data_IF_879120289135
#
_entry.id   IF_879120289135
#
_cell.length_a   1.000
_cell.length_b   1.000
_cell.length_c   1.000
_cell.angle_alpha   90.00
_cell.angle_beta   90.00
_cell.angle_gamma   90.00
#
_symmetry.space_group_name_H-M   'P 1'
#
loop_
_entity.id
_entity.type
_entity.pdbx_description
1 polymer ?
#
# COMPACT_ATOMS: atom_id res chain seq x y z
N UNK A 1 -26.06 -1.18 -6.25
CA UNK A 1 -24.20 -0.28 -5.80
C UNK A 1 -23.06 -1.80 -6.21
N UNK A 2 -22.50 -1.45 -7.59
CA UNK A 2 -21.77 -2.17 -8.10
C UNK A 2 -20.52 -2.57 -6.93
N UNK A 3 -20.41 -3.97 -6.61
CA UNK A 3 -19.20 -4.24 -5.78
C UNK A 3 -18.48 -4.98 -6.32
N UNK A 4 -17.56 -4.55 -7.15
CA UNK A 4 -16.53 -5.26 -8.39
C UNK A 4 -15.39 -4.80 -7.45
N UNK A 5 -15.16 -4.16 -6.55
CA UNK A 5 -13.51 -4.58 -6.16
C UNK A 5 -13.21 -5.51 -5.32
N UNK A 6 -14.42 -6.53 -4.82
CA UNK A 6 -13.92 -7.37 -3.87
C UNK A 6 -12.55 -8.44 -4.51
N UNK A 7 -12.91 -8.43 -5.69
CA UNK A 7 -12.16 -9.28 -7.01
C UNK A 7 -10.87 -8.74 -6.90
N UNK A 8 -10.45 -7.36 -6.86
CA UNK A 8 -9.45 -6.90 -7.79
C UNK A 8 -8.52 -7.18 -6.53
N UNK A 9 -7.08 -7.87 -7.36
CA UNK A 9 -5.66 -7.61 -6.80
C UNK A 9 -5.04 -6.50 -6.60
N UNK A 10 -5.00 -5.65 -7.79
CA UNK A 10 -4.12 -4.39 -7.77
C UNK A 10 -5.00 -3.59 -7.99
N UNK A 11 -4.79 -2.21 -7.20
CA UNK A 11 -5.39 -0.77 -7.25
C UNK A 11 -4.57 0.16 -7.17
N UNK A 12 -4.92 1.12 -8.30
CA UNK A 12 -4.33 2.46 -8.50
C UNK A 12 -4.14 3.55 -7.15
N UNK A 13 -3.29 4.47 -7.12
CA UNK A 13 -3.07 5.10 -6.45
C UNK A 13 -4.37 5.25 -5.30
N UNK A 14 -5.16 6.25 -6.46
CA UNK A 14 -6.65 6.67 -5.88
C UNK A 14 -7.60 5.79 -5.41
N UNK A 15 -7.63 4.43 -5.76
CA UNK A 15 -8.37 3.38 -5.19
C UNK A 15 -7.80 3.04 -3.89
N UNK A 16 -6.53 3.00 -3.83
CA UNK A 16 -6.00 2.44 -2.24
C UNK A 16 -6.20 3.54 -1.42
N UNK A 17 -5.61 4.93 -1.79
CA UNK A 17 -5.94 6.14 -1.06
C UNK A 17 -7.61 5.94 -0.59
N UNK A 18 -8.76 5.68 -1.55
CA UNK A 18 -10.40 5.99 -1.05
C UNK A 18 -9.81 4.53 0.35
N UNK A 19 -9.70 3.40 -0.11
CA UNK A 19 -10.17 2.36 0.21
C UNK A 19 -9.62 2.08 1.60
N UNK A 20 -8.23 2.33 1.91
CA UNK A 20 -7.62 3.12 3.26
C UNK A 20 -7.63 3.73 3.85
N UNK A 21 -8.52 5.14 3.20
CA UNK A 21 -8.43 6.60 4.19
C UNK A 21 -6.95 6.98 4.29
N UNK A 22 -6.02 6.51 3.48
CA UNK A 22 -4.72 7.15 3.28
C UNK A 22 -5.02 8.91 2.36
N UNK A 23 -3.92 9.25 2.96
CA UNK A 23 -4.11 10.71 1.50
C UNK A 23 -3.10 9.79 0.82
N UNK A 24 -2.85 10.30 -0.45
CA UNK A 24 -2.36 10.23 -1.40
C UNK A 24 -0.65 10.60 -1.35
N UNK A 25 -0.24 11.40 -0.77
CA UNK A 25 0.94 12.13 -0.50
C UNK A 25 1.84 11.23 0.28
N UNK A 26 1.11 10.54 1.56
CA UNK A 26 1.60 9.37 2.56
C UNK A 26 1.18 8.34 1.89
N UNK A 27 1.18 7.58 0.70
CA UNK A 27 0.76 6.56 0.00
C UNK A 27 1.94 6.41 -0.76
N UNK A 28 2.15 8.09 -1.29
CA UNK A 28 3.33 7.93 -2.38
C UNK A 28 4.97 7.75 -2.12
N UNK A 29 4.59 7.69 -0.46
CA UNK A 29 5.87 7.94 0.67
C UNK A 29 6.07 6.65 1.09
N UNK A 30 5.02 5.48 1.52
CA UNK A 30 4.63 4.41 1.66
C UNK A 30 5.23 3.34 0.59
N UNK A 31 4.82 3.96 -0.63
CA UNK A 31 4.84 3.15 -1.95
C UNK A 31 7.14 3.11 -1.90
N UNK A 32 7.32 3.90 -1.57
CA UNK A 32 8.72 4.64 -1.86
C UNK A 32 9.34 3.44 -0.92
N UNK A 33 9.34 3.58 0.20
CA UNK A 33 9.30 2.60 1.33
C UNK A 33 9.13 1.16 1.35
N UNK A 34 8.45 0.70 0.50
CA UNK A 34 7.65 -0.71 0.45
C UNK A 34 8.94 -1.05 -1.21
N UNK A 35 9.11 -0.29 -2.03
CA UNK A 35 9.67 -0.50 -3.20
C UNK A 35 11.16 -0.67 -2.41
N UNK A 36 11.76 -0.58 -1.48
CA UNK A 36 13.38 -0.78 -0.95
C UNK A 36 12.72 -1.87 0.16
N UNK A 37 11.99 -1.60 0.61
CA UNK A 37 11.64 -3.35 1.29
C UNK A 37 11.31 -4.82 0.80
N UNK A 38 12.88 -6.05 0.82
CA UNK A 38 12.01 -7.24 0.46
C UNK A 38 11.10 -7.94 0.50
N UNK A 39 10.49 -7.56 1.87
CA UNK A 39 9.23 -7.93 2.06
C UNK A 39 8.09 -7.54 1.19
N UNK A 40 8.01 -6.61 0.76
CA UNK A 40 6.66 -5.46 0.49
C UNK A 40 7.36 -4.85 -1.79
N UNK A 41 8.61 -4.94 -1.86
CA UNK A 41 9.13 -4.57 -3.39
C UNK A 41 7.79 -5.37 -4.00
N UNK A 42 7.79 -6.66 -3.81
CA UNK A 42 6.82 -7.44 -5.05
C UNK A 42 4.78 -7.05 -5.04
N UNK A 43 4.61 -5.98 -3.89
CA UNK A 43 3.20 -5.56 -3.77
C UNK A 43 3.59 -4.40 -4.91
N UNK A 44 4.92 -3.88 -5.46
CA UNK A 44 4.23 -2.20 -6.36
C UNK A 44 4.40 -3.21 -7.72
N UNK A 45 3.85 -2.80 -8.35
CA UNK A 45 3.72 -3.11 -9.64
C UNK A 45 3.55 -2.00 -10.91
N UNK A 46 4.94 -1.84 -11.53
CA UNK A 46 5.34 -0.96 -12.29
C UNK A 46 4.68 -1.25 -13.39
N UNK A 47 4.05 -0.80 -13.83
CA UNK A 47 3.41 -1.13 -15.45
C UNK A 47 4.03 -0.49 -16.74
N UNK A 48 4.37 0.86 -16.25
CA UNK A 48 4.78 1.91 -16.83
C UNK A 48 5.90 2.62 -16.26
N UNK A 49 6.65 3.48 -16.69
CA UNK A 49 7.04 4.87 -15.84
C UNK A 49 6.33 5.70 -15.38
N UNK A 50 5.04 6.17 -15.81
CA UNK A 50 3.92 6.86 -15.36
C UNK A 50 2.45 5.98 -15.02
N UNK A 51 2.79 4.41 -14.87
CA UNK A 51 1.38 3.72 -14.19
C UNK A 51 2.29 2.85 -13.37
N UNK A 52 1.17 3.18 -12.17
CA UNK A 52 1.83 2.27 -11.01
C UNK A 52 0.40 1.83 -10.29
N UNK A 53 0.67 0.67 -9.75
CA UNK A 53 -0.20 -0.21 -9.50
C UNK A 53 0.07 -1.04 -8.21
N UNK A 54 -0.24 -0.75 -7.05
CA UNK A 54 -0.52 -1.98 -5.93
C UNK A 54 -0.95 -2.79 -4.81
N UNK A 55 -0.67 -3.82 -4.83
CA UNK A 55 -1.45 -4.84 -4.25
C UNK A 55 -2.07 -4.38 -3.31
N UNK A 56 -3.63 -4.69 -3.32
CA UNK A 56 -4.35 -4.44 -1.97
C UNK A 56 -3.74 -5.32 -0.83
N UNK A 57 -3.90 -6.26 -0.76
CA UNK A 57 -3.27 -6.83 0.36
C UNK A 57 -1.90 -6.52 0.72
N UNK A 58 -1.39 -6.91 -0.19
CA UNK A 58 0.55 -6.26 -0.50
C UNK A 58 0.14 -4.63 0.77
N UNK A 59 -0.01 -3.78 0.43
CA UNK A 59 -0.32 -2.22 1.45
C UNK A 59 -0.85 -2.90 2.53
N UNK A 60 -2.03 -3.47 2.60
CA UNK A 60 -2.81 -3.94 3.86
C UNK A 60 -1.50 -4.25 4.88
N UNK A 61 -1.15 -5.63 4.59
CA UNK A 61 0.36 -5.89 4.93
C UNK A 61 1.44 -5.30 5.70
N UNK A 62 1.62 -4.34 4.60
CA UNK A 62 2.58 -3.26 5.03
C UNK A 62 1.75 -2.08 6.48
N UNK A 63 0.59 -1.86 6.43
CA UNK A 63 0.33 -0.84 6.85
C UNK A 63 -0.03 -1.51 8.29
N UNK A 64 -0.10 -2.79 9.09
CA UNK A 64 0.12 -4.21 10.10
C UNK A 64 1.47 -3.95 10.33
N UNK A 65 2.47 -3.99 9.29
CA UNK A 65 3.89 -4.23 9.71
C UNK A 65 3.96 -2.57 10.99
N UNK A 66 3.84 -1.44 10.13
CA UNK A 66 4.18 -0.02 10.23
C UNK A 66 3.24 0.12 11.24
N UNK A 67 2.04 -0.25 11.63
CA UNK A 67 1.47 -0.13 12.85
C UNK A 67 2.19 -0.67 13.98
N UNK A 68 2.41 -2.31 13.98
CA UNK A 68 2.96 -2.76 14.86
C UNK A 68 4.61 -2.18 15.42
N UNK A 69 5.61 -1.51 14.60
CA UNK A 69 6.69 -0.72 14.63
C UNK A 69 6.63 0.57 15.54
N UNK A 70 5.44 0.79 15.61
CA UNK A 70 5.07 1.98 16.20
C UNK A 70 4.70 2.15 17.37
N UNK A 71 4.10 0.50 17.61
CA UNK A 71 4.12 0.19 18.82
C UNK A 71 5.28 -0.49 20.14
N UNK A 72 6.16 -0.57 19.32
CA UNK A 72 7.25 -1.54 19.52
C UNK A 72 7.91 -0.31 20.42
N UNK A 73 8.20 0.72 19.52
CA UNK A 73 9.11 1.92 19.68
C UNK A 73 8.76 2.50 20.44
N UNK A 74 7.18 2.66 21.38
CA UNK A 74 6.70 2.92 22.60
C UNK A 74 6.64 2.09 23.70
N UNK A 75 7.27 1.57 23.44
CA UNK A 75 7.54 0.56 25.16
C UNK A 75 8.99 0.25 25.16
N UNK A 76 10.02 1.22 24.33
CA UNK A 76 11.18 1.04 24.56
C UNK A 76 12.06 2.58 25.30
#
# INVERSE_FOLDING_TARGET
MNNQLSNKLYATKAEISQLFGVNIKTLGTDMTKMRRSPDFCEAILQVSHKRVYVSIKGYEAYLKAKGLEYQTKQME
#
